data_IF_171596774243
#
_entry.id   IF_171596774243
#
_cell.length_a   1.000
_cell.length_b   1.000
_cell.length_c   1.000
_cell.angle_alpha   90.00
_cell.angle_beta   90.00
_cell.angle_gamma   90.00
#
_symmetry.space_group_name_H-M   'P 1'
#
loop_
_entity.id
_entity.type
_entity.pdbx_description
1 polymer ?
#
# COMPACT_ATOMS: atom_id res chain seq x y z
N UNK A 1 -14.35 20.53 22.13
CA UNK A 1 -13.24 19.55 20.99
C UNK A 1 -13.78 18.20 21.43
N UNK A 2 -14.25 17.32 20.27
CA UNK A 2 -14.60 16.28 20.56
C UNK A 2 -12.82 15.92 19.89
N UNK A 3 -12.23 15.20 21.15
CA UNK A 3 -10.89 14.15 20.51
C UNK A 3 -11.68 12.85 20.14
N UNK A 4 -11.97 13.12 18.67
CA UNK A 4 -12.36 11.65 18.85
C UNK A 4 -11.25 11.05 18.26
N UNK A 5 -11.19 10.12 18.78
CA UNK A 5 -9.74 8.57 18.72
C UNK A 5 -9.86 8.72 17.15
N UNK A 6 -8.76 8.85 16.89
CA UNK A 6 -8.58 8.54 15.62
C UNK A 6 -8.78 7.03 15.13
N UNK A 7 -9.41 6.32 14.01
CA UNK A 7 -9.41 4.81 14.14
C UNK A 7 -8.04 4.44 13.32
N UNK A 8 -7.59 3.59 13.81
CA UNK A 8 -6.23 2.62 13.49
C UNK A 8 -7.02 1.84 12.78
N UNK A 9 -6.57 1.75 11.40
CA UNK A 9 -6.05 0.95 10.17
C UNK A 9 -5.21 0.16 10.05
N UNK A 10 -4.64 -1.06 9.94
CA UNK A 10 -4.00 -2.17 9.09
C UNK A 10 -4.22 -1.83 7.63
N UNK A 11 -3.03 -1.44 7.33
CA UNK A 11 -2.50 -1.27 6.30
C UNK A 11 -2.11 -2.82 5.70
N UNK A 12 -2.32 -3.74 4.41
CA UNK A 12 -1.37 -4.38 4.42
C UNK A 12 -1.34 -4.69 2.09
N UNK A 13 0.01 -4.12 2.17
CA UNK A 13 0.61 -4.14 0.95
C UNK A 13 1.17 -5.83 0.19
N UNK A 14 1.30 -6.28 -0.61
CA UNK A 14 1.40 -7.87 -1.22
C UNK A 14 1.44 -7.63 -2.48
N UNK A 15 3.22 -8.43 -2.82
CA UNK A 15 2.90 -8.93 -4.65
C UNK A 15 3.24 -9.80 -4.49
N UNK A 16 3.50 -10.60 -5.33
CA UNK A 16 4.53 -11.89 -5.78
C UNK A 16 6.15 -12.19 -4.96
N UNK A 17 6.53 -10.71 -4.72
CA UNK A 17 7.84 -10.70 -3.96
C UNK A 17 7.70 -10.57 -2.55
N UNK A 18 7.26 -9.61 -1.83
CA UNK A 18 7.01 -9.20 -0.82
C UNK A 18 5.30 -9.39 -0.27
N UNK A 19 5.70 -8.99 1.23
CA UNK A 19 4.28 -8.74 1.76
C UNK A 19 4.34 -7.67 2.82
N UNK A 20 3.82 -6.65 3.08
CA UNK A 20 4.30 -5.56 4.37
C UNK A 20 2.50 -5.42 4.83
N UNK A 21 2.71 -5.47 6.54
CA UNK A 21 1.25 -4.87 7.17
C UNK A 21 1.86 -3.95 8.02
N UNK A 22 1.12 -2.98 8.29
CA UNK A 22 1.38 -1.85 9.06
C UNK A 22 0.01 -1.60 9.75
N UNK A 23 -0.02 -0.82 10.67
CA UNK A 23 -1.18 -0.21 11.63
C UNK A 23 -0.67 1.27 11.51
N UNK A 24 -1.99 2.23 11.33
CA UNK A 24 -1.33 3.52 11.14
C UNK A 24 -2.21 4.04 11.39
N UNK A 25 -3.00 5.14 12.04
CA UNK A 25 -4.02 6.39 12.51
C UNK A 25 -4.06 6.97 11.06
N UNK A 26 -5.61 6.62 11.24
CA UNK A 26 -6.01 7.23 9.32
C UNK A 26 -7.30 8.32 9.96
N UNK A 27 -7.73 9.49 9.35
CA UNK A 27 -9.29 9.89 9.53
C UNK A 27 -10.34 9.08 8.53
N UNK A 28 -9.83 8.26 7.53
CA UNK A 28 -10.86 7.69 7.30
C UNK A 28 -10.20 6.28 6.50
N UNK A 29 -10.63 5.24 6.31
CA UNK A 29 -10.76 4.12 5.18
C UNK A 29 -9.72 4.45 3.81
N UNK A 30 -10.14 5.80 3.18
CA UNK A 30 -9.80 6.16 1.91
C UNK A 30 -8.48 6.86 1.57
N UNK A 31 -8.11 7.72 3.31
CA UNK A 31 -7.02 8.01 3.61
C UNK A 31 -5.83 6.79 4.33
N UNK A 32 -6.25 5.87 4.43
CA UNK A 32 -5.25 4.53 4.87
C UNK A 32 -5.11 4.32 3.58
N UNK A 33 -6.11 3.78 2.99
CA UNK A 33 -5.82 3.14 1.40
C UNK A 33 -4.50 4.06 0.51
N UNK A 34 -4.87 5.29 0.81
CA UNK A 34 -3.99 6.54 -0.05
C UNK A 34 -2.45 6.04 0.25
N UNK A 35 -2.05 5.93 1.81
CA UNK A 35 -1.06 5.84 2.02
C UNK A 35 -0.54 4.53 1.56
N UNK A 36 -1.27 3.35 2.25
CA UNK A 36 -0.91 1.58 1.26
C UNK A 36 -0.68 2.16 -0.29
N UNK A 37 -1.04 2.69 -0.85
CA UNK A 37 -0.94 2.72 -1.97
C UNK A 37 0.64 4.04 -2.91
N UNK A 38 0.83 4.64 -2.11
CA UNK A 38 2.21 5.39 -1.98
C UNK A 38 3.19 4.66 -1.53
N UNK A 39 3.04 3.49 -0.38
CA UNK A 39 3.84 2.88 0.09
C UNK A 39 4.19 1.46 -1.32
N UNK A 40 2.98 1.16 -1.64
CA UNK A 40 3.51 0.20 -2.83
C UNK A 40 4.16 0.63 -3.84
N UNK A 41 3.79 2.15 -4.53
CA UNK A 41 4.77 2.91 -5.31
C UNK A 41 5.95 2.74 -5.29
N UNK A 42 6.27 3.59 -3.70
CA UNK A 42 7.85 3.20 -3.25
C UNK A 42 8.44 2.28 -3.24
N UNK A 43 8.04 1.08 -2.82
CA UNK A 43 8.78 -0.58 -3.38
C UNK A 43 8.77 -0.94 -4.17
N UNK A 44 7.66 -0.56 -5.65
CA UNK A 44 7.94 -0.58 -7.00
C UNK A 44 9.16 0.29 -7.11
N UNK A 45 9.33 1.46 -7.36
CA UNK A 45 10.70 2.14 -7.53
C UNK A 45 11.44 1.97 -6.91
N UNK A 46 11.82 1.74 -5.98
CA UNK A 46 13.04 0.61 -4.86
C UNK A 46 13.33 -0.93 -5.86
N UNK A 47 12.36 -1.35 -6.25
CA UNK A 47 12.19 -2.71 -6.87
C UNK A 47 13.12 -2.29 -8.36
N UNK A 48 12.66 -1.52 -9.10
CA UNK A 48 12.81 -1.55 -10.59
C UNK A 48 14.67 -0.24 -10.45
N UNK A 49 14.62 0.52 -9.68
CA UNK A 49 15.95 0.81 -9.26
C UNK A 49 16.99 -0.02 -9.35
N UNK A 50 16.66 -0.83 -8.44
CA UNK A 50 17.44 -2.32 -8.22
C UNK A 50 17.62 -3.02 -9.35
N UNK A 51 16.80 -3.21 -10.42
CA UNK A 51 17.20 -3.48 -12.17
C UNK A 51 15.67 -5.28 -12.00
N UNK A 52 15.08 -5.12 -10.58
CA UNK A 52 13.77 -5.94 -10.87
C UNK A 52 12.67 -5.05 -11.37
N UNK A 53 12.01 -6.27 -12.45
CA UNK A 53 10.69 -6.27 -12.43
C UNK A 53 9.37 -5.59 -11.56
N UNK A 54 8.65 -4.45 -11.93
CA UNK A 54 7.19 -4.47 -10.80
C UNK A 54 5.99 -3.75 -11.77
N UNK A 55 5.16 -5.37 -11.45
CA UNK A 55 4.05 -5.03 -12.09
C UNK A 55 2.73 -5.15 -11.31
N UNK A 56 2.87 -4.51 -9.64
CA UNK A 56 2.05 -3.64 -9.26
C UNK A 56 1.74 -4.84 -7.63
N UNK A 57 1.06 -4.24 -7.01
CA UNK A 57 0.68 -4.89 -5.45
C UNK A 57 -0.93 -4.15 -5.25
N UNK A 58 -1.17 -5.58 -4.56
CA UNK A 58 -2.60 -5.82 -3.70
C UNK A 58 -2.13 -4.25 -2.36
N UNK A 59 -3.01 -3.60 -1.96
CA UNK A 59 -3.45 -2.74 -1.41
C UNK A 59 -4.68 -3.22 0.08
N UNK A 60 -4.60 -3.67 0.89
CA UNK A 60 -5.87 -4.36 1.82
C UNK A 60 -5.80 -3.27 2.66
N UNK A 61 -7.00 -2.56 3.46
CA UNK A 61 -6.97 -1.89 4.79
C UNK A 61 -8.21 -2.38 5.29
N UNK A 62 -7.87 -2.09 6.68
CA UNK A 62 -8.84 -2.48 7.50
C UNK A 62 -8.70 -2.29 8.76
N UNK A 63 -10.06 -1.96 9.36
CA UNK A 63 -10.17 -1.49 10.49
C UNK A 63 -10.83 -2.83 11.77
N UNK A 64 -10.92 -3.81 11.09
CA UNK A 64 -11.44 -4.70 11.85
C UNK A 64 -12.61 -4.99 11.86
N UNK A 65 -13.48 -4.66 11.15
CA UNK A 65 -15.06 -4.41 10.62
C UNK A 65 -15.45 -4.22 9.12
N UNK A 66 -14.56 -3.66 8.64
CA UNK A 66 -14.63 -3.28 6.74
C UNK A 66 -13.42 -3.67 6.40
N UNK A 67 -13.31 -4.21 5.20
CA UNK A 67 -12.17 -4.42 4.77
C UNK A 67 -12.10 -4.02 3.17
N UNK A 68 -11.58 -3.14 2.66
CA UNK A 68 -11.14 -2.50 1.61
C UNK A 68 -9.77 -3.19 0.74
N UNK A 69 -10.06 -3.54 -0.36
CA UNK A 69 -9.19 -4.27 -0.89
C UNK A 69 -9.03 -3.43 -2.19
N UNK A 70 -7.38 -2.73 -3.20
CA UNK A 70 -7.17 -2.51 -4.24
C UNK A 70 -6.29 -3.20 -4.98
N UNK A 71 -6.11 -3.38 -6.51
CA UNK A 71 -5.12 -3.72 -6.92
C UNK A 71 -4.46 -2.58 -7.53
N UNK A 72 -3.26 -2.27 -7.20
CA UNK A 72 -2.46 -1.02 -7.68
C UNK A 72 -1.66 -2.06 -8.95
N UNK A 73 -1.89 -1.38 -10.09
CA UNK A 73 -1.07 -2.09 -11.47
C UNK A 73 -0.29 -0.50 -11.86
N UNK A 74 1.13 -0.51 -11.57
CA UNK A 74 2.18 0.39 -11.66
C UNK A 74 3.22 -0.25 -13.24
N UNK A 75 2.76 -1.02 -13.27
CA UNK A 75 3.72 -1.67 -14.79
C UNK A 75 4.76 -1.17 -15.27
N UNK A 76 5.94 -0.73 -14.50
CA UNK A 76 7.52 -0.78 -14.96
C UNK A 76 8.40 -1.33 -14.95
N UNK A 77 9.34 -1.12 -15.47
CA UNK A 77 10.28 -2.68 -16.17
C UNK A 77 11.62 -1.26 -16.03
N UNK A 78 13.20 -1.99 -15.81
CA UNK A 78 14.37 -1.51 -16.25
C UNK A 78 14.55 -1.96 -17.49
N UNK A 79 14.90 -0.23 -18.52
CA UNK A 79 15.72 -0.62 -19.86
C UNK A 79 16.69 -0.98 -19.79
N UNK A 80 17.30 -2.25 -20.28
CA UNK A 80 18.67 -2.78 -20.64
C UNK A 80 19.08 -2.11 -21.86
N UNK A 81 19.97 -1.38 -21.94
CA UNK A 81 20.89 -0.88 -22.84
C UNK A 81 22.41 -1.58 -23.28
#
# INVERSE_FOLDING_TARGET
>A
MRCGSMPIYQISVVNADFSVKNEEEHPDAAAAAGQGIKGALAVGLEAVLAGNSFFGAEVSVSDGESRQRFMVAVGVSPLND
#
